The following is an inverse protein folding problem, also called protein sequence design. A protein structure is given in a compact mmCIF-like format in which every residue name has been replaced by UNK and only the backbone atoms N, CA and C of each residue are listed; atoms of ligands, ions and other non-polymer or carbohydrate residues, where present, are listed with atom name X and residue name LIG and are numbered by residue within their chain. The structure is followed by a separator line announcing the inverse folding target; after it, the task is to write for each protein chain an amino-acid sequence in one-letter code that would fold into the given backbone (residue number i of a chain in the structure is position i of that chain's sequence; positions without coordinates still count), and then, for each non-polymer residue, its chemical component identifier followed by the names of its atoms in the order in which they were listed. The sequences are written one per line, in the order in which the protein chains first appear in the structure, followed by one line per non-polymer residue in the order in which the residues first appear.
data_IF_552543159839
#
_entry.id   IF_552543159839
#
_cell.length_a   1.000
_cell.length_b   1.000
_cell.length_c   1.000
_cell.angle_alpha   90.00
_cell.angle_beta   90.00
_cell.angle_gamma   90.00
#
_symmetry.space_group_name_H-M   'P 1'
#
loop_
_entity.id
_entity.type
_entity.pdbx_description
1 polymer ?
#
# COMPACT_ATOMS: atom_id res chain seq x y z
N UNK A 1 11.89 -31.62 1.93
CA UNK A 1 11.41 -30.69 3.78
C UNK A 1 11.90 -29.27 3.86
N UNK A 2 13.17 -29.27 3.77
CA UNK A 2 13.74 -27.68 4.25
C UNK A 2 13.19 -26.63 2.99
N UNK A 3 12.75 -27.45 1.36
CA UNK A 3 12.26 -26.28 0.77
C UNK A 3 10.44 -25.99 0.69
N UNK A 4 9.87 -27.44 1.38
CA UNK A 4 8.33 -26.91 1.21
C UNK A 4 8.13 -25.84 2.85
N UNK A 5 9.05 -26.25 3.95
CA UNK A 5 9.40 -25.23 4.83
C UNK A 5 9.46 -23.84 4.77
N UNK A 6 10.20 -23.50 3.86
CA UNK A 6 10.91 -22.26 2.94
C UNK A 6 9.94 -21.66 2.37
N UNK A 7 9.05 -22.39 1.34
CA UNK A 7 8.12 -21.45 0.40
C UNK A 7 7.11 -21.68 1.80
N UNK A 8 6.39 -22.20 2.17
CA UNK A 8 5.18 -21.78 3.07
C UNK A 8 5.62 -20.63 4.23
N UNK A 9 6.84 -20.68 4.57
CA UNK A 9 7.36 -19.36 5.21
C UNK A 9 6.80 -18.13 4.30
N UNK A 10 7.74 -18.26 3.19
CA UNK A 10 7.15 -17.38 2.06
C UNK A 10 5.83 -17.06 1.93
N UNK A 11 5.32 -17.44 1.57
CA UNK A 11 3.85 -17.40 1.36
C UNK A 11 3.15 -16.70 2.62
N UNK A 12 3.58 -17.19 4.16
CA UNK A 12 3.34 -16.56 5.07
C UNK A 12 3.63 -15.16 5.43
N UNK A 13 4.70 -14.76 4.62
CA UNK A 13 5.28 -13.33 4.37
C UNK A 13 5.13 -12.36 3.90
N UNK A 14 4.24 -13.03 2.40
CA UNK A 14 3.98 -12.34 0.84
C UNK A 14 2.19 -11.81 1.87
N UNK A 15 1.48 -13.10 2.66
CA UNK A 15 0.11 -12.65 3.15
C UNK A 15 0.09 -11.40 4.13
N UNK A 16 0.78 -11.44 4.60
CA UNK A 16 0.98 -10.68 5.97
C UNK A 16 1.58 -9.68 5.41
N UNK A 17 2.39 -9.19 4.75
CA UNK A 17 2.52 -7.87 3.84
C UNK A 17 1.57 -7.34 3.24
N UNK A 18 0.69 -8.27 2.29
CA UNK A 18 -0.54 -7.64 1.86
C UNK A 18 -1.88 -7.51 2.64
N UNK A 19 -1.67 -8.10 3.68
CA UNK A 19 -2.62 -7.73 4.54
C UNK A 19 -2.85 -6.48 5.73
N UNK A 20 -1.01 -6.08 6.07
CA UNK A 20 -0.88 -4.95 6.77
C UNK A 20 -0.92 -4.07 5.77
N UNK A 21 -0.70 -3.83 4.54
CA UNK A 21 -1.02 -3.14 3.68
C UNK A 21 -2.33 -2.51 3.05
N UNK A 22 -2.95 -3.64 2.83
CA UNK A 22 -4.60 -3.22 3.10
C UNK A 22 -4.99 -2.91 3.79
N UNK A 23 -4.87 -3.21 4.90
CA UNK A 23 -5.49 -2.54 6.28
C UNK A 23 -5.43 -1.22 6.46
N UNK A 24 -3.69 -0.61 5.94
CA UNK A 24 -3.53 0.79 6.12
C UNK A 24 -4.19 1.27 5.17
N UNK A 25 -4.30 1.07 3.77
CA UNK A 25 -4.90 1.57 2.82
C UNK A 25 -6.60 1.55 3.22
N UNK A 26 -7.14 0.93 3.90
CA UNK A 26 -8.59 0.93 4.47
C UNK A 26 -8.64 2.06 5.30
N UNK A 27 -7.67 2.04 6.53
CA UNK A 27 -7.35 2.97 7.53
C UNK A 27 -7.34 4.78 6.73
N UNK A 28 -6.65 4.59 5.93
CA UNK A 28 -6.27 5.80 4.95
C UNK A 28 -7.57 6.26 4.15
N UNK A 29 -8.49 5.06 4.08
CA UNK A 29 -9.72 6.02 3.41
C UNK A 29 -10.43 6.34 4.68
N UNK A 30 -10.87 6.00 5.45
CA UNK A 30 -11.78 6.00 6.47
C UNK A 30 -11.16 7.22 7.24
N UNK A 31 -9.91 7.81 7.10
CA UNK A 31 -9.56 8.71 7.78
C UNK A 31 -10.00 10.15 6.51
N UNK A 32 -9.66 10.17 5.32
CA UNK A 32 -9.97 10.97 4.31
C UNK A 32 -11.17 11.25 4.11
N UNK A 33 -12.04 9.93 4.59
CA UNK A 33 -13.72 9.75 4.78
C UNK A 33 -14.28 10.69 5.94
N UNK A 34 -13.56 10.85 7.01
CA UNK A 34 -13.75 10.80 8.52
C UNK A 34 -13.18 12.66 9.21
N UNK A 35 -12.17 12.64 8.19
CA UNK A 35 -11.81 13.91 8.47
C UNK A 35 -10.98 14.87 7.87
N UNK A 36 -11.99 15.72 7.99
CA UNK A 36 -11.68 17.23 7.02
C UNK A 36 -10.18 18.19 7.38
N UNK A 37 -10.23 17.99 9.03
CA UNK A 37 -8.39 18.63 9.37
C UNK A 37 -7.62 17.81 8.82
N UNK A 38 -7.42 16.78 8.70
CA UNK A 38 -6.99 15.60 8.53
C UNK A 38 -6.62 16.02 6.52
N UNK A 39 -7.30 15.81 5.99
CA UNK A 39 -7.34 16.38 4.49
C UNK A 39 -6.94 17.60 4.14
N UNK A 40 -7.25 18.56 5.01
CA UNK A 40 -7.27 19.93 4.60
C UNK A 40 -5.51 20.15 5.04
N UNK A 41 -4.89 19.50 5.35
CA UNK A 41 -3.30 19.48 5.95
C UNK A 41 -2.83 18.63 4.97
N UNK A 42 -3.45 18.12 3.91
CA UNK A 42 -2.54 17.78 2.60
C UNK A 42 -2.73 18.29 1.03
N UNK A 43 -4.14 18.30 1.31
CA UNK A 43 -4.51 18.72 -0.15
C UNK A 43 -6.00 19.81 0.88
N UNK A 44 -5.97 21.29 0.09
CA UNK A 44 -7.12 22.22 0.21
C UNK A 44 -7.95 21.51 -0.18
N UNK A 45 -8.52 21.58 -1.49
CA UNK A 45 -9.48 21.08 -2.31
C UNK A 45 -9.96 19.72 -2.00
N UNK A 46 -11.47 19.87 -1.03
CA UNK A 46 -12.15 18.62 -1.00
C UNK A 46 -12.54 18.14 -2.18
N UNK A 47 -12.70 18.40 -3.60
CA UNK A 47 -13.33 18.01 -4.60
C UNK A 47 -12.47 16.53 -5.01
N UNK A 48 -11.22 16.26 -4.48
CA UNK A 48 -10.57 14.82 -5.11
C UNK A 48 -10.86 14.34 -3.97
N UNK A 49 -12.00 14.54 -2.41
CA UNK A 49 -11.52 13.35 -1.26
C UNK A 49 -12.81 11.89 -1.61
N UNK A 50 -13.76 12.34 -2.18
CA UNK A 50 -14.13 10.62 -3.05
C UNK A 50 -13.34 10.00 -3.89
N UNK A 51 -12.92 10.63 -4.90
CA UNK A 51 -11.97 10.04 -5.73
C UNK A 51 -10.91 9.19 -5.32
N UNK A 52 -10.06 10.12 -4.06
CA UNK A 52 -8.58 9.58 -3.40
C UNK A 52 -9.59 8.15 -2.14
N UNK A 53 -10.32 8.85 -1.41
CA UNK A 53 -11.13 7.00 -0.58
C UNK A 53 -11.18 6.60 -1.74
N UNK A 54 -12.49 6.53 -2.65
CA UNK A 54 -12.54 5.07 -3.83
C UNK A 54 -10.89 4.35 -4.12
N UNK A 55 -9.92 5.21 -4.46
CA UNK A 55 -8.95 4.65 -5.01
C UNK A 55 -7.98 3.93 -3.58
N UNK A 56 -7.96 4.69 -2.30
CA UNK A 56 -7.63 3.89 -1.03
C UNK A 56 -8.60 2.90 -0.72
N UNK A 57 -9.67 2.55 -1.27
CA UNK A 57 -10.71 1.35 -0.60
C UNK A 57 -9.90 0.55 -1.88
N UNK A 58 -10.26 0.89 -3.03
CA UNK A 58 -9.94 -0.25 -4.57
C UNK A 58 -8.14 -1.13 -4.11
N UNK A 59 -7.44 -0.18 -3.41
CA UNK A 59 -6.28 -0.58 -3.94
C UNK A 59 -6.31 -1.70 -2.02
N UNK A 60 -7.06 -1.10 -1.32
CA UNK A 60 -7.17 -2.24 0.21
C UNK A 60 -7.87 -3.49 -0.34
N UNK A 61 -9.05 -3.42 -1.23
CA UNK A 61 -9.68 -4.82 -1.69
C UNK A 61 -8.65 -5.55 -2.62
N UNK A 62 -8.08 -4.74 -3.47
CA UNK A 62 -6.93 -5.54 -4.14
C UNK A 62 -5.98 -6.48 -3.37
N UNK A 63 -5.29 -5.61 -2.39
CA UNK A 63 -4.60 -6.28 -1.65
C UNK A 63 -4.93 -7.71 -0.69
N UNK A 64 -6.37 -7.46 -0.42
CA UNK A 64 -6.51 -8.50 0.63
C UNK A 64 -7.43 -9.28 -0.36
N UNK A 65 -7.63 -9.27 -1.46
CA UNK A 65 -8.03 -10.56 -2.44
C UNK A 65 -6.46 -11.00 -2.74
N UNK A 66 -5.55 -10.85 -2.44
CA UNK A 66 -4.15 -11.38 -2.75
C UNK A 66 -4.08 -11.86 -1.97
N UNK A 67 -4.05 -11.60 -0.21
CA UNK A 67 -3.70 -12.17 0.85
C UNK A 67 -4.77 -13.58 1.45
N UNK A 68 -5.79 -13.27 0.87
CA UNK A 68 -6.59 -14.38 0.87
C UNK A 68 -6.32 -15.68 0.73
N UNK A 69 -5.47 -15.30 -0.69
CA UNK A 69 -4.82 -17.05 -1.17
C UNK A 69 -4.11 -17.40 -0.51
N UNK A 70 -4.25 -19.00 -0.43
CA UNK A 70 -3.39 -20.20 0.57
C UNK A 70 -1.51 -19.61 0.36
N UNK A 71 -1.64 -19.24 -1.31
CA UNK A 71 -0.15 -18.68 -2.06
C UNK A 71 0.05 -17.68 -2.64
N UNK A 72 0.05 -16.52 -2.47
CA UNK A 72 0.14 -15.25 -2.97
C UNK A 72 0.66 -15.39 -4.47
N UNK A 73 0.44 -15.41 -5.28
CA UNK A 73 0.67 -15.21 -6.99
C UNK A 73 1.92 -14.26 -6.51
N UNK A 74 2.96 -14.49 -7.58
CA UNK A 74 4.27 -13.66 -7.73
C UNK A 74 3.75 -12.13 -8.73
N UNK A 75 2.66 -12.71 -9.61
CA UNK A 75 2.12 -11.42 -10.25
C UNK A 75 0.96 -10.39 -9.08
N UNK A 76 0.60 -11.12 -8.15
CA UNK A 76 -0.13 -10.00 -7.69
C UNK A 76 0.79 -9.09 -6.58
N UNK A 77 1.69 -9.75 -6.22
CA UNK A 77 2.88 -9.17 -5.56
C UNK A 77 3.78 -8.32 -6.13
N UNK A 78 3.67 -8.08 -7.75
CA UNK A 78 4.37 -7.46 -8.55
C UNK A 78 3.19 -6.22 -8.64
N UNK A 79 2.26 -6.98 -9.08
CA UNK A 79 1.01 -5.73 -8.65
C UNK A 79 0.70 -4.41 -7.97
N UNK A 80 0.99 -5.33 -6.78
CA UNK A 80 0.67 -4.44 -5.58
C UNK A 80 2.49 -3.73 -5.20
N UNK A 81 3.07 -3.96 -5.54
CA UNK A 81 4.19 -3.41 -5.45
C UNK A 81 4.61 -2.06 -6.44
N UNK A 82 3.22 -2.24 -7.62
CA UNK A 82 3.55 -0.95 -9.13
C UNK A 82 2.05 0.04 -8.27
N UNK A 83 1.34 -0.85 -7.52
CA UNK A 83 0.34 0.02 -6.38
C UNK A 83 1.08 0.94 -6.15
N UNK A 84 1.92 0.23 -4.51
CA UNK A 84 2.57 1.26 -3.79
C UNK A 84 3.66 2.60 -4.53
N UNK A 85 4.42 2.16 -5.50
CA UNK A 85 5.45 2.57 -6.12
C UNK A 85 4.24 4.27 -6.52
N UNK A 86 3.20 4.06 -7.31
CA UNK A 86 1.83 4.82 -7.65
C UNK A 86 1.56 5.83 -6.50
N UNK A 87 1.50 5.06 -5.14
CA UNK A 87 1.24 5.85 -3.92
C UNK A 87 2.45 6.85 -3.35
N UNK A 88 3.85 6.67 -3.96
CA UNK A 88 4.95 6.55 -3.24
C UNK A 88 5.00 7.80 -4.21
N UNK A 89 4.96 8.19 -5.70
CA UNK A 89 5.17 8.97 -7.13
C UNK A 89 3.64 10.14 -6.09
N UNK A 90 2.85 9.86 -5.85
CA UNK A 90 1.33 10.61 -5.26
C UNK A 90 1.63 11.40 -4.16
N UNK A 91 2.60 10.67 -3.04
CA UNK A 91 2.88 11.21 -1.99
C UNK A 91 3.96 12.32 -2.38
N UNK A 92 4.89 12.16 -3.12
CA UNK A 92 6.14 12.89 -3.60
C UNK A 92 5.67 14.23 -4.10
N UNK A 93 4.55 14.32 -5.25
CA UNK A 93 3.87 15.13 -5.86
C UNK A 93 2.97 16.25 -4.76
N UNK A 94 2.25 15.48 -3.92
CA UNK A 94 1.38 15.90 -2.75
C UNK A 94 2.22 16.64 -1.51
N UNK A 95 3.65 16.11 -1.12
CA UNK A 95 4.06 16.50 -0.62
C UNK A 95 5.02 18.13 -1.40
N UNK A 96 5.14 18.21 -2.19
CA UNK A 96 5.43 19.97 -2.58
C UNK A 96 4.13 20.86 -2.69
N UNK A 97 3.21 20.07 -2.51
CA UNK A 97 2.06 21.03 -2.52
C UNK A 97 1.48 21.11 -1.26
N UNK A 98 1.70 20.33 -0.39
CA UNK A 98 0.94 20.75 1.12
C UNK A 98 1.19 21.35 1.81
N UNK A 99 0.34 21.99 2.13
CA UNK A 99 0.28 23.50 2.93
C UNK A 99 1.34 23.74 4.54
N UNK A 100 1.10 22.92 5.38
CA UNK A 100 1.59 22.72 6.33
C UNK A 100 2.47 21.36 6.65
N UNK A 101 3.32 21.90 7.73
CA UNK A 101 4.60 21.07 8.29
C UNK A 101 4.10 19.63 8.72
N UNK A 102 2.99 19.31 9.11
CA UNK A 102 2.08 18.52 9.54
C UNK A 102 1.90 17.58 8.82
N UNK A 103 1.24 18.23 7.53
CA UNK A 103 0.49 17.69 6.21
C UNK A 103 1.89 17.26 5.21
N UNK A 104 2.94 18.14 5.01
CA UNK A 104 4.39 17.25 4.59
C UNK A 104 4.83 16.38 5.40
N UNK A 105 4.69 16.02 6.27
CA UNK A 105 5.28 15.37 7.93
C UNK A 105 4.58 13.54 7.32
N UNK A 106 3.08 14.08 7.17
CA UNK A 106 2.36 13.02 7.21
C UNK A 106 2.27 12.29 5.59
N UNK A 107 2.39 12.88 4.68
CA UNK A 107 2.57 12.29 3.45
C UNK A 107 4.05 11.50 3.18
N UNK A 108 4.86 12.19 3.70
CA UNK A 108 6.51 11.62 3.74
C UNK A 108 6.16 10.60 4.62
N UNK A 109 5.45 10.13 5.62
CA UNK A 109 5.47 9.11 6.83
C UNK A 109 4.55 7.70 5.59
N UNK A 110 3.47 8.28 4.89
CA UNK A 110 2.57 7.66 3.62
C UNK A 110 3.73 6.97 2.98
N UNK A 111 4.49 7.99 2.14
CA UNK A 111 5.59 7.66 1.14
C UNK A 111 6.62 6.84 1.71
N UNK A 112 7.25 6.77 2.91
CA UNK A 112 7.84 5.70 3.66
C UNK A 112 7.05 4.25 3.55
N UNK A 113 5.99 4.13 4.27
CA UNK A 113 5.46 3.24 4.78
C UNK A 113 4.70 2.14 3.07
N UNK A 114 4.50 3.17 2.06
CA UNK A 114 3.62 2.52 0.53
C UNK A 114 5.82 2.32 0.25
N UNK A 115 6.28 2.51 0.34
CA UNK A 115 8.04 2.50 -0.25
C UNK A 115 8.00 1.25 0.48
N UNK A 116 8.14 1.17 1.06
CA UNK A 116 8.85 0.06 2.31
C UNK A 116 7.79 -1.62 1.67
N UNK A 117 6.07 -1.49 1.84
CA UNK A 117 5.73 -2.34 1.56
C UNK A 117 5.85 -2.68 -0.23
N UNK A 118 5.83 -1.46 -0.81
CA UNK A 118 6.44 -2.01 -2.69
C UNK A 118 7.42 -2.99 -2.64
N UNK A 119 8.22 -2.58 -1.85
CA UNK A 119 9.96 -2.68 -1.81
C UNK A 119 9.61 -4.67 -1.45
N UNK A 120 8.80 -5.04 -0.32
CA UNK A 120 8.91 -6.24 0.33
C UNK A 120 8.04 -7.16 -0.59
N UNK A 121 6.85 -6.57 -1.27
CA UNK A 121 6.15 -7.10 -2.14
C UNK A 121 7.17 -7.52 -3.54
N UNK A 122 7.81 -6.66 -3.93
CA UNK A 122 8.47 -6.37 -5.14
C UNK A 122 9.42 -8.03 -5.00
N UNK A 123 10.13 -7.68 -3.45
CA UNK A 123 11.35 -8.73 -3.34
C UNK A 123 10.45 -10.08 -3.21
N UNK A 124 9.70 -10.19 -2.29
CA UNK A 124 8.95 -11.87 -2.44
C UNK A 124 8.34 -12.25 -3.93
N UNK A 125 7.85 -10.81 -4.87
CA UNK A 125 7.62 -11.36 -5.71
C UNK A 125 8.38 -11.98 -7.00
N UNK A 126 9.76 -11.38 -6.90
CA UNK A 126 10.79 -11.70 -7.56
C UNK A 126 11.26 -13.22 -7.18
N UNK A 127 11.37 -13.54 -5.64
CA UNK A 127 12.07 -14.54 -5.01
C UNK A 127 10.66 -15.72 -5.80
N UNK A 128 9.92 -15.51 -5.54
CA UNK A 128 9.05 -16.69 -5.76
C UNK A 128 8.95 -17.01 -7.31
N UNK A 129 8.98 -16.29 -8.04
CA UNK A 129 9.49 -16.70 -9.36
C UNK A 129 10.34 -17.10 -10.22
N UNK A 130 11.77 -17.05 -9.30
CA UNK A 130 13.38 -17.80 -9.16
C UNK A 130 12.69 -19.08 -9.47
N UNK A 131 12.06 -19.75 -8.24
CA UNK A 131 11.60 -21.25 -7.98
C UNK A 131 10.46 -21.64 -9.10
N UNK A 132 9.84 -21.02 -9.65
CA UNK A 132 8.98 -21.60 -11.15
C UNK A 132 9.49 -21.59 -12.13
#
# INVERSE_FOLDING_TARGET
MTRDVSDDMRAGWARTVLTVDGIGCFAAAGVVLASDKILGMVNPSLKSRLPLAGALLTTSVLLLRGAARKRPRPKALRCAAAINLGWVLACTTAHRSAPTRAGRQLVAATALLDGACGWLQWKLGRDVSREE
#
